data_IF_962975482704
#
_entry.id   IF_962975482704
#
_cell.length_a   1.000
_cell.length_b   1.000
_cell.length_c   1.000
_cell.angle_alpha   90.00
_cell.angle_beta   90.00
_cell.angle_gamma   90.00
#
_symmetry.space_group_name_H-M   'P 1'
#
loop_
_entity.id
_entity.type
_entity.pdbx_description
1 polymer ?
#
# COMPACT_ATOMS: atom_id res chain seq x y z
N UNK A 1 6.55 -21.75 5.64
CA UNK A 1 5.90 -21.31 6.42
C UNK A 1 4.32 -20.46 5.41
N UNK A 2 3.13 -20.54 6.26
CA UNK A 2 1.79 -20.38 5.69
C UNK A 2 1.41 -19.03 6.51
N UNK A 3 1.22 -17.99 5.95
CA UNK A 3 0.44 -17.44 6.58
C UNK A 3 -1.29 -17.03 5.36
N UNK A 4 -2.38 -17.05 7.06
CA UNK A 4 -3.70 -16.91 6.04
C UNK A 4 -4.30 -15.42 7.11
N UNK A 5 -4.82 -14.76 6.73
CA UNK A 5 -5.59 -14.21 7.60
C UNK A 5 -6.62 -13.33 6.98
N UNK A 6 -8.07 -13.51 7.18
CA UNK A 6 -9.02 -13.00 7.26
C UNK A 6 -9.34 -11.70 6.82
N UNK A 7 -10.23 -11.03 5.76
CA UNK A 7 -10.33 -9.44 6.03
C UNK A 7 -10.85 -8.77 7.48
N UNK A 8 -11.55 -10.06 8.39
CA UNK A 8 -12.13 -9.65 9.27
C UNK A 8 -10.54 -9.19 10.64
N UNK A 9 -9.85 -9.99 10.98
CA UNK A 9 -8.48 -9.94 11.16
C UNK A 9 -7.60 -8.72 11.20
N UNK A 10 -7.92 -8.69 9.71
CA UNK A 10 -6.98 -7.47 9.27
C UNK A 10 -7.84 -5.83 8.92
N UNK A 11 -8.48 -6.20 9.58
CA UNK A 11 -9.80 -4.95 10.02
C UNK A 11 -9.87 -4.53 10.99
N UNK A 12 -9.19 -5.57 12.06
CA UNK A 12 -9.29 -5.40 13.60
C UNK A 12 -7.74 -4.05 13.82
N UNK A 13 -7.31 -4.16 12.82
CA UNK A 13 -5.65 -3.61 13.34
C UNK A 13 -5.93 -2.26 11.85
N UNK A 14 -6.79 -1.77 11.33
CA UNK A 14 -6.76 -0.85 10.34
C UNK A 14 -6.75 0.65 11.03
N UNK A 15 -5.71 1.37 10.84
CA UNK A 15 -5.43 2.63 10.80
C UNK A 15 -5.48 3.60 10.18
N UNK A 16 -5.35 4.85 10.41
CA UNK A 16 -5.49 5.96 9.75
C UNK A 16 -4.12 6.67 9.77
N UNK A 17 -3.37 6.81 8.94
CA UNK A 17 -2.15 7.42 8.15
C UNK A 17 -2.21 8.42 7.59
N UNK A 18 -0.80 9.56 8.11
CA UNK A 18 -1.12 10.93 6.98
C UNK A 18 -0.30 10.25 5.99
N UNK A 19 -0.61 10.55 4.48
CA UNK A 19 0.37 10.58 3.03
C UNK A 19 0.17 11.86 2.36
N UNK A 20 0.79 12.79 2.84
CA UNK A 20 1.22 13.93 2.21
C UNK A 20 -0.28 14.70 2.12
N UNK A 21 -0.40 14.74 3.58
CA UNK A 21 -1.64 15.54 4.02
C UNK A 21 -2.92 14.97 3.83
N UNK A 22 -3.18 14.02 3.25
CA UNK A 22 -4.27 13.22 2.81
C UNK A 22 -4.38 11.61 4.03
N UNK A 23 -5.43 11.47 4.62
CA UNK A 23 -5.94 10.26 5.28
C UNK A 23 -6.05 9.40 4.56
N UNK A 24 -5.45 8.15 4.57
CA UNK A 24 -5.35 7.07 3.89
C UNK A 24 -5.78 6.08 5.31
N UNK A 25 -6.07 5.02 5.10
CA UNK A 25 -6.07 3.51 5.77
C UNK A 25 -5.47 2.93 6.07
N UNK A 26 -5.00 2.06 6.65
CA UNK A 26 -4.13 0.82 5.95
C UNK A 26 -4.69 -0.44 7.13
N UNK A 27 -4.41 -1.69 6.49
CA UNK A 27 -5.10 -2.63 7.03
C UNK A 27 -3.75 -4.19 6.84
N UNK A 28 -3.43 -4.31 7.99
CA UNK A 28 -2.65 -5.45 7.64
C UNK A 28 -2.79 -6.85 7.87
N UNK A 29 -1.79 -7.55 6.17
CA UNK A 29 -2.22 -9.12 6.15
C UNK A 29 -1.24 -9.98 6.74
N UNK A 30 0.18 -9.41 6.26
CA UNK A 30 1.42 -10.11 6.08
C UNK A 30 2.77 -9.44 6.47
N UNK A 31 3.41 -9.63 7.68
CA UNK A 31 4.88 -8.92 7.72
C UNK A 31 4.09 -7.77 8.58
N UNK A 32 5.75 -7.18 8.50
CA UNK A 32 5.71 -5.75 9.37
C UNK A 32 5.00 -4.78 8.02
N UNK A 33 4.37 -3.80 8.96
CA UNK A 33 4.01 -2.43 8.16
C UNK A 33 4.34 -1.17 9.11
N UNK A 34 4.19 0.16 8.12
CA UNK A 34 4.47 0.92 8.69
C UNK A 34 3.39 1.28 10.17
N UNK A 35 4.80 1.83 11.35
CA UNK A 35 3.98 1.64 12.86
C UNK A 35 3.58 3.23 12.74
N UNK A 36 4.16 4.07 12.28
CA UNK A 36 4.06 5.54 12.03
C UNK A 36 2.93 5.90 11.60
N UNK A 37 2.04 7.21 12.13
CA UNK A 37 0.91 7.73 11.92
C UNK A 37 1.31 8.39 10.55
N UNK A 38 2.14 9.02 10.30
CA UNK A 38 2.27 9.65 8.97
C UNK A 38 3.72 8.66 8.02
N UNK A 39 3.26 8.18 6.61
CA UNK A 39 3.88 8.01 5.26
C UNK A 39 5.08 8.45 4.96
N UNK A 40 6.59 8.52 4.98
CA UNK A 40 7.14 8.80 4.45
C UNK A 40 7.72 8.40 3.48
N UNK A 41 8.22 8.80 2.11
CA UNK A 41 8.26 7.98 0.89
C UNK A 41 9.44 7.56 1.09
N UNK A 42 10.03 6.81 0.63
CA UNK A 42 11.35 5.85 1.06
C UNK A 42 12.08 5.17 2.24
N UNK A 43 11.03 5.56 3.47
CA UNK A 43 11.07 5.57 4.67
C UNK A 43 10.75 4.22 4.61
N UNK A 44 11.52 2.59 4.54
CA UNK A 44 11.31 1.63 4.69
C UNK A 44 12.02 0.95 5.77
N UNK A 45 12.01 1.51 6.77
CA UNK A 45 13.08 1.42 7.98
C UNK A 45 12.28 0.09 8.91
N UNK A 46 11.11 -0.18 8.34
CA UNK A 46 11.18 -1.49 8.78
C UNK A 46 10.88 -3.08 7.79
N UNK A 47 11.69 -2.53 7.10
CA UNK A 47 12.02 -3.64 6.05
C UNK A 47 13.04 -4.18 6.70
N UNK A 48 12.28 -5.44 7.20
CA UNK A 48 13.28 -6.91 7.75
C UNK A 48 13.61 -7.86 6.59
N UNK A 49 13.11 -7.48 5.15
CA UNK A 49 13.67 -8.65 3.78
C UNK A 49 12.81 -9.66 3.89
N UNK A 50 11.28 -9.70 4.71
CA UNK A 50 10.21 -10.92 4.73
C UNK A 50 9.18 -9.92 4.08
N UNK A 51 8.08 -10.89 3.01
CA UNK A 51 7.24 -10.60 3.16
C UNK A 51 6.16 -9.74 3.44
N UNK A 52 6.03 -9.00 2.70
CA UNK A 52 4.92 -7.54 3.37
C UNK A 52 3.02 -7.57 2.72
N UNK A 53 2.58 -7.62 3.36
CA UNK A 53 1.19 -7.31 2.62
C UNK A 53 0.20 -6.88 3.66
N UNK A 54 -0.68 -5.86 2.98
CA UNK A 54 -1.73 -4.53 3.56
C UNK A 54 -2.30 -4.33 2.63
N UNK A 55 -3.46 -3.73 3.15
CA UNK A 55 -4.66 -2.65 2.02
C UNK A 55 -4.24 -1.38 2.46
N UNK A 56 -4.14 -0.69 1.20
CA UNK A 56 -4.41 0.99 1.40
C UNK A 56 -5.88 1.19 0.77
N UNK A 57 -6.03 1.63 1.71
CA UNK A 57 -7.64 2.54 1.43
C UNK A 57 -7.03 3.97 1.59
N UNK A 58 -7.58 4.94 -0.03
CA UNK A 58 -7.37 5.99 -0.18
C UNK A 58 -8.53 6.76 -0.07
N UNK A 59 -8.57 8.30 0.53
CA UNK A 59 -9.65 8.65 -0.20
C UNK A 59 -9.75 9.16 -1.47
N UNK A 60 -11.22 9.92 -1.71
CA UNK A 60 -11.94 10.23 -2.74
C UNK A 60 -10.78 11.16 -3.62
N UNK A 61 -10.95 11.68 -4.57
CA UNK A 61 -9.83 12.69 -5.36
C UNK A 61 -8.58 12.24 -4.88
N UNK A 62 -7.84 11.87 -4.03
CA UNK A 62 -6.23 11.84 -3.74
C UNK A 62 -5.29 11.48 -4.82
N UNK A 63 -4.33 12.28 -4.58
CA UNK A 63 -3.25 12.07 -5.73
C UNK A 63 -2.28 11.38 -4.97
N UNK A 64 -1.36 10.87 -5.16
CA UNK A 64 0.36 10.49 -4.88
C UNK A 64 0.95 10.87 -6.14
N UNK A 65 2.12 11.87 -5.53
CA UNK A 65 3.23 12.49 -6.56
C UNK A 65 3.85 10.98 -7.43
N UNK A 66 4.34 10.90 -8.42
CA UNK A 66 5.30 10.06 -8.65
C UNK A 66 6.23 9.55 -7.55
N UNK A 67 6.95 8.23 -6.87
CA UNK A 67 7.37 8.17 -6.91
C UNK A 67 8.29 7.00 -7.02
N UNK A 68 9.00 6.46 -6.00
CA UNK A 68 9.56 4.85 -6.20
C UNK A 68 9.70 4.16 -4.66
N UNK A 69 9.69 2.63 -4.98
CA UNK A 69 10.48 2.35 -3.59
C UNK A 69 11.66 1.56 -4.13
N UNK A 70 12.44 1.31 -2.77
CA UNK A 70 13.51 -0.11 -2.81
C UNK A 70 13.20 -1.21 -2.99
N UNK A 71 11.84 -1.82 -2.83
CA UNK A 71 11.78 -3.15 -2.85
C UNK A 71 10.68 -3.23 -3.87
N UNK A 72 10.95 -4.78 -4.79
CA UNK A 72 9.89 -5.03 -5.56
C UNK A 72 8.74 -5.24 -5.00
N UNK A 73 7.32 -4.79 -5.82
CA UNK A 73 6.03 -4.71 -4.97
C UNK A 73 5.22 -4.69 -6.20
N UNK A 74 3.81 -5.75 -5.82
CA UNK A 74 2.77 -5.75 -6.13
C UNK A 74 1.72 -4.99 -6.11
N UNK A 75 0.89 -4.20 -6.89
CA UNK A 75 0.01 -3.24 -6.33
C UNK A 75 -1.28 -4.23 -6.88
N UNK A 76 -2.64 -4.93 -6.42
CA UNK A 76 -3.45 -5.01 -6.71
C UNK A 76 -4.73 -4.46 -6.12
N UNK A 77 -5.58 -3.76 -7.43
CA UNK A 77 -6.76 -2.92 -6.75
C UNK A 77 -8.19 -3.61 -6.48
N UNK A 78 -8.77 -3.69 -5.62
CA UNK A 78 -9.60 -4.73 -4.80
C UNK A 78 -10.83 -3.57 -5.25
N UNK A 79 -10.54 -2.88 -4.88
CA UNK A 79 -12.19 -1.82 -4.65
C UNK A 79 -11.91 -0.71 -5.51
N UNK A 80 -12.98 0.36 -5.64
CA UNK A 80 -12.88 1.71 -5.87
C UNK A 80 -12.00 1.97 -7.64
N UNK A 81 -11.53 3.05 -7.87
CA UNK A 81 -10.72 3.21 -9.01
C UNK A 81 -10.39 4.06 -8.99
N UNK A 82 -9.38 4.46 -10.20
CA UNK A 82 -8.42 5.47 -10.48
C UNK A 82 -7.71 5.46 -11.57
N UNK A 83 -6.27 6.07 -11.21
CA UNK A 83 -5.23 5.88 -12.02
C UNK A 83 -4.10 5.67 -11.79
N UNK A 84 -3.35 4.90 -12.60
CA UNK A 84 -1.55 4.35 -12.36
C UNK A 84 -1.13 5.04 -13.43
N UNK A 85 -0.12 6.39 -13.21
CA UNK A 85 0.44 7.17 -14.44
C UNK A 85 -1.25 6.99 -15.57
N UNK A 86 -0.48 6.54 -16.92
CA UNK A 86 -2.04 6.59 -17.81
C UNK A 86 -3.04 5.28 -18.07
N UNK A 87 -2.71 4.14 -16.96
CA UNK A 87 -3.57 3.10 -16.92
C UNK A 87 -4.76 3.36 -16.38
N UNK A 88 -5.52 2.90 -16.46
CA UNK A 88 -7.10 2.92 -15.44
C UNK A 88 -6.86 1.45 -14.41
N UNK A 89 -6.83 1.73 -13.30
CA UNK A 89 -6.81 0.92 -12.14
C UNK A 89 -8.46 0.48 -11.84
N UNK A 90 -8.68 -0.39 -11.81
CA UNK A 90 -9.93 -0.48 -11.43
C UNK A 90 -10.20 -2.42 -11.06
N UNK A 91 -11.13 -2.59 -10.35
CA UNK A 91 -11.06 -4.03 -9.81
C UNK A 91 -11.34 -5.17 -11.25
N UNK A 92 -10.59 -5.88 -10.89
CA UNK A 92 -9.28 -6.40 -10.20
C UNK A 92 -8.22 -5.87 -11.41
N UNK A 93 -7.53 -5.40 -11.08
CA UNK A 93 -6.21 -5.26 -11.59
C UNK A 93 -4.80 -5.30 -10.97
N UNK A 94 -3.44 -5.45 -11.51
CA UNK A 94 -2.79 -5.89 -10.75
C UNK A 94 -1.19 -5.08 -11.85
N UNK A 95 -0.70 -4.18 -10.69
CA UNK A 95 0.55 -3.34 -10.85
C UNK A 95 1.61 -3.79 -10.56
N UNK A 96 2.74 -3.91 -11.35
CA UNK A 96 4.12 -4.38 -10.95
C UNK A 96 5.17 -3.54 -11.21
N UNK A 97 5.76 -3.41 -10.26
CA UNK A 97 7.33 -2.45 -10.26
C UNK A 97 8.13 -2.96 -9.45
N UNK A 98 9.68 -2.85 -10.24
CA UNK A 98 10.75 -3.57 -9.78
C UNK A 98 11.14 -2.18 -8.38
N UNK A 99 11.97 -2.54 -7.61
CA UNK A 99 12.52 -1.49 -6.63
C UNK A 99 13.11 -0.66 -7.87
N UNK A 100 12.95 0.38 -7.18
CA UNK A 100 13.86 2.05 -7.81
C UNK A 100 13.58 1.90 -8.82
N UNK A 101 11.80 1.79 -9.66
CA UNK A 101 11.49 2.23 -10.73
C UNK A 101 10.01 3.13 -10.37
N UNK A 102 10.21 4.56 -10.86
CA UNK A 102 9.29 5.50 -10.45
C UNK A 102 7.76 4.96 -10.88
N UNK A 103 6.74 5.43 -10.38
CA UNK A 103 5.57 5.02 -10.80
C UNK A 103 4.34 5.96 -10.14
#
# INVERSE_FOLDING_TARGET
MMHAISAAEANANRRAIDVHGQQYFLSGYVGMQPERGTYVEGNEENDNGLPQGFLVEQPPHSVTPPHFHEVNQFQVFVGGGGKIGKHEAAPVSVHYANGHTPY
#
